data_IF_240407286976
#
_entry.id   IF_240407286976
#
_cell.length_a   1.000
_cell.length_b   1.000
_cell.length_c   1.000
_cell.angle_alpha   90.00
_cell.angle_beta   90.00
_cell.angle_gamma   90.00
#
_symmetry.space_group_name_H-M   'P 1'
#
loop_
_entity.id
_entity.type
_entity.pdbx_description
1 polymer ?
#
# COMPACT_ATOMS: atom_id res chain seq x y z
N UNK A 1 16.97 3.34 -4.43
CA UNK A 1 16.13 2.34 -5.27
C UNK A 1 17.00 2.08 -6.83
N UNK A 2 17.00 0.81 -6.55
CA UNK A 2 17.73 0.19 -8.01
C UNK A 2 17.22 0.47 -8.64
N UNK A 3 18.00 0.46 -10.26
CA UNK A 3 17.47 0.76 -11.49
C UNK A 3 16.28 -0.37 -12.00
N UNK A 4 16.02 -1.71 -11.34
CA UNK A 4 14.97 -2.94 -12.05
C UNK A 4 13.80 -2.20 -11.09
N UNK A 5 13.87 -1.98 -9.60
CA UNK A 5 12.35 -1.60 -8.71
C UNK A 5 11.89 -0.28 -9.56
N UNK A 6 12.67 0.28 -9.82
CA UNK A 6 12.45 2.03 -10.49
C UNK A 6 11.43 1.60 -12.00
N UNK A 7 12.15 0.41 -12.57
CA UNK A 7 11.79 0.43 -14.11
C UNK A 7 10.29 -0.51 -13.42
N UNK A 8 9.69 -1.26 -12.27
CA UNK A 8 8.80 -1.63 -12.24
C UNK A 8 7.62 -0.85 -11.74
N UNK A 9 8.25 0.05 -10.78
CA UNK A 9 7.03 0.84 -10.32
C UNK A 9 6.79 1.90 -11.36
N UNK A 10 7.76 2.40 -12.63
CA UNK A 10 7.34 3.24 -13.78
C UNK A 10 5.91 2.58 -14.60
N UNK A 11 6.83 1.04 -14.61
CA UNK A 11 5.63 0.24 -15.47
C UNK A 11 4.41 0.27 -15.00
N UNK A 12 4.49 0.36 -13.86
CA UNK A 12 2.74 -0.10 -13.02
C UNK A 12 2.10 1.57 -12.96
N UNK A 13 2.53 2.44 -12.71
CA UNK A 13 2.10 3.92 -12.35
C UNK A 13 1.86 4.20 -14.06
N UNK A 14 2.43 3.91 -15.29
CA UNK A 14 2.33 3.83 -16.56
C UNK A 14 0.64 3.73 -16.98
N UNK A 15 0.68 1.90 -16.51
CA UNK A 15 -0.10 1.29 -16.23
C UNK A 15 -2.25 1.65 -15.87
N UNK A 16 -1.76 2.26 -14.44
CA UNK A 16 -2.93 3.22 -13.75
C UNK A 16 -2.86 4.30 -14.26
N UNK A 17 -1.92 5.18 -15.04
CA UNK A 17 -2.59 6.44 -15.63
C UNK A 17 -3.14 6.02 -17.00
N UNK A 18 -3.39 4.73 -17.15
CA UNK A 18 -4.23 4.45 -18.67
C UNK A 18 -6.19 4.37 -18.16
N UNK A 19 -6.18 4.26 -17.06
CA UNK A 19 -7.55 4.53 -16.41
C UNK A 19 -7.67 6.15 -16.17
N UNK A 20 -9.19 5.97 -16.71
CA UNK A 20 -10.08 7.65 -16.45
C UNK A 20 -10.15 7.99 -14.84
N UNK A 21 -10.27 9.49 -15.06
CA UNK A 21 -10.58 10.00 -14.26
C UNK A 21 -12.02 9.69 -13.07
N UNK A 22 -12.96 8.61 -13.85
CA UNK A 22 -14.07 8.40 -13.60
C UNK A 22 -13.91 7.31 -12.19
N UNK A 23 -12.69 6.48 -12.44
CA UNK A 23 -12.59 5.42 -12.04
C UNK A 23 -11.21 5.36 -11.10
N UNK A 24 -10.32 6.05 -11.41
CA UNK A 24 -8.82 6.02 -10.85
C UNK A 24 -8.86 7.84 -9.97
N UNK A 25 -9.13 7.74 -8.64
CA UNK A 25 -8.83 8.64 -7.85
C UNK A 25 -7.28 8.85 -7.87
N UNK A 26 -6.54 9.85 -8.57
CA UNK A 26 -4.94 10.13 -8.97
C UNK A 26 -4.76 11.60 -8.09
N UNK A 27 -3.99 11.23 -6.36
CA UNK A 27 -3.82 12.19 -5.84
C UNK A 27 -2.43 13.15 -6.29
N UNK A 28 -2.65 14.10 -5.50
CA UNK A 28 -0.98 15.37 -5.96
C UNK A 28 0.11 14.67 -5.23
N UNK A 29 1.36 14.66 -5.54
CA UNK A 29 2.42 14.21 -4.53
C UNK A 29 2.24 14.34 -2.74
N UNK A 30 2.97 13.72 -2.10
CA UNK A 30 2.91 14.03 -0.60
C UNK A 30 4.27 15.14 -0.49
N UNK A 31 3.87 15.78 0.64
CA UNK A 31 5.33 16.55 0.96
C UNK A 31 6.00 15.79 1.52
N UNK A 32 7.42 15.93 1.36
CA UNK A 32 8.35 14.59 2.43
C UNK A 32 8.41 14.65 3.49
N UNK A 33 8.25 16.27 4.01
CA UNK A 33 8.01 16.45 5.48
C UNK A 33 7.23 15.20 6.41
N UNK A 34 5.96 14.94 5.27
CA UNK A 34 4.82 13.96 6.00
C UNK A 34 5.87 12.42 6.05
N UNK A 35 6.79 12.31 4.73
CA UNK A 35 7.11 11.05 5.22
C UNK A 35 8.17 10.76 6.12
N UNK A 36 9.11 12.13 6.38
CA UNK A 36 9.72 12.08 7.45
C UNK A 36 9.74 11.89 9.18
N UNK A 37 8.43 12.91 9.16
CA UNK A 37 7.04 12.80 10.14
C UNK A 37 6.75 11.55 10.62
N UNK A 38 6.17 10.75 9.58
CA UNK A 38 5.49 9.44 10.03
C UNK A 38 7.10 8.29 10.49
N UNK A 39 8.06 8.46 10.04
CA UNK A 39 9.57 7.27 9.85
C UNK A 39 9.66 7.99 11.61
N UNK A 40 9.96 9.37 11.11
CA UNK A 40 10.63 9.65 12.97
C UNK A 40 9.16 9.68 14.50
N UNK A 41 8.64 9.56 13.95
CA UNK A 41 7.22 9.57 15.16
C UNK A 41 6.64 8.07 15.56
N UNK A 42 6.89 7.11 14.29
CA UNK A 42 6.33 5.13 14.63
C UNK A 42 8.07 5.08 14.86
N UNK A 43 9.21 5.35 14.47
CA UNK A 43 10.55 5.06 14.52
C UNK A 43 10.48 3.72 13.34
N UNK A 44 9.93 3.83 11.78
CA UNK A 44 9.95 2.78 11.05
C UNK A 44 10.65 3.78 9.55
N UNK A 45 10.85 2.56 8.74
CA UNK A 45 11.48 2.99 7.82
C UNK A 45 10.03 2.93 6.51
N UNK A 46 9.68 3.45 5.41
CA UNK A 46 9.11 3.21 4.97
C UNK A 46 9.85 2.76 3.31
N UNK A 47 9.37 1.20 3.10
CA UNK A 47 9.87 1.08 1.66
C UNK A 47 9.79 1.76 0.21
N UNK A 48 11.58 1.48 -0.28
CA UNK A 48 11.66 2.99 -1.04
C UNK A 48 10.43 2.77 -2.27
N UNK A 49 10.39 1.96 -2.41
CA UNK A 49 9.72 1.83 -3.64
C UNK A 49 7.73 2.17 -3.46
N UNK A 50 7.38 2.17 -2.25
CA UNK A 50 6.12 2.60 -1.67
C UNK A 50 6.63 4.33 -1.31
N UNK A 51 7.74 4.60 -1.05
CA UNK A 51 8.42 6.33 -0.48
C UNK A 51 8.38 6.76 -2.48
N UNK A 52 8.75 6.04 -3.41
CA UNK A 52 8.78 6.31 -5.28
C UNK A 52 7.41 6.47 -5.30
N UNK A 53 6.50 5.73 -5.14
CA UNK A 53 5.06 6.40 -5.22
C UNK A 53 4.66 7.29 -4.74
N UNK A 54 4.70 7.41 -3.62
CA UNK A 54 4.24 8.10 -2.61
C UNK A 54 4.55 9.71 -3.38
N UNK A 55 5.69 10.07 -3.87
CA UNK A 55 6.36 11.46 -4.58
C UNK A 55 6.14 11.19 -5.91
N UNK A 56 4.76 10.15 -6.36
CA UNK A 56 4.56 10.53 -7.85
C UNK A 56 2.72 10.86 -7.05
N UNK A 57 2.36 10.29 -6.39
CA UNK A 57 1.08 10.47 -6.06
C UNK A 57 0.78 9.97 -4.80
N UNK A 58 0.35 10.67 -3.31
CA UNK A 58 -0.04 10.46 -2.60
C UNK A 58 -1.06 9.52 -2.18
N UNK A 59 -0.62 8.51 -2.35
CA UNK A 59 -1.79 7.58 -2.56
C UNK A 59 -2.71 7.07 -3.74
N UNK A 60 -4.08 6.13 -4.03
CA UNK A 60 -4.42 6.26 -5.00
C UNK A 60 -5.80 5.47 -4.71
N UNK A 61 -6.97 5.76 -5.40
CA UNK A 61 -7.68 4.26 -5.73
C UNK A 61 -8.57 4.35 -6.49
N UNK A 62 -8.21 2.84 -7.49
CA UNK A 62 -9.00 2.77 -8.42
C UNK A 62 -10.45 1.20 -8.02
N UNK A 63 -11.56 2.27 -8.96
CA UNK A 63 -13.01 0.84 -8.69
C UNK A 63 -13.06 0.57 -6.97
N UNK A 64 -12.01 1.20 -6.00
CA UNK A 64 -12.04 0.87 -5.12
C UNK A 64 -11.53 0.46 -3.94
N UNK A 65 -10.64 -0.13 -4.38
CA UNK A 65 -8.98 -0.74 -4.09
C UNK A 65 -8.29 0.47 -3.54
N UNK A 66 -7.68 0.62 -2.63
CA UNK A 66 -6.71 2.10 -2.28
C UNK A 66 -6.01 1.73 -1.75
N UNK A 67 -4.99 2.24 -1.83
CA UNK A 67 -3.13 2.63 -1.58
C UNK A 67 -3.31 3.67 -0.84
N UNK A 68 -3.36 3.76 0.67
CA UNK A 68 -3.06 4.80 1.35
C UNK A 68 -1.80 5.85 0.96
N UNK A 69 -2.28 6.93 1.64
CA UNK A 69 -1.62 8.36 1.18
C UNK A 69 -1.51 9.01 2.71
N UNK A 70 -0.40 10.09 2.90
CA UNK A 70 -0.26 10.95 4.25
C UNK A 70 -0.99 12.12 4.67
N UNK A 71 -1.70 12.31 5.67
CA UNK A 71 -2.16 13.78 5.06
C UNK A 71 -1.94 14.51 7.00
N UNK A 72 -1.82 15.79 6.65
CA UNK A 72 -1.63 16.16 8.29
C UNK A 72 -3.22 16.44 8.73
N UNK A 73 -4.12 15.81 8.11
CA UNK A 73 -5.68 15.80 9.17
C UNK A 73 -5.74 15.07 9.65
N UNK A 74 -6.15 15.20 10.87
CA UNK A 74 -6.12 14.36 11.94
C UNK A 74 -7.37 13.55 12.08
N UNK A 75 -8.29 13.39 11.06
CA UNK A 75 -9.51 12.52 10.59
C UNK A 75 -9.55 12.21 9.13
N UNK A 76 -9.10 10.71 8.55
CA UNK A 76 -9.62 10.35 7.70
C UNK A 76 -8.62 8.95 7.45
N UNK A 77 -9.13 8.25 6.51
CA UNK A 77 -8.57 6.90 6.37
C UNK A 77 -7.18 7.57 5.56
N UNK A 78 -6.10 7.52 6.04
CA UNK A 78 -4.25 7.96 5.75
C UNK A 78 -3.77 7.02 6.32
N UNK A 79 -2.40 6.75 5.90
CA UNK A 79 -1.46 6.02 6.44
C UNK A 79 -1.03 6.26 8.26
N UNK A 80 -0.92 7.41 8.65
CA UNK A 80 -1.04 8.28 9.85
C UNK A 80 -1.79 7.48 10.69
N UNK A 81 -3.30 7.56 10.54
CA UNK A 81 -4.40 7.38 11.13
C UNK A 81 -4.44 5.61 11.49
N UNK A 82 -4.17 4.71 10.48
CA UNK A 82 -4.38 3.60 10.38
C UNK A 82 -3.31 2.78 10.69
N UNK A 83 -2.13 3.33 10.77
CA UNK A 83 -0.98 2.66 11.60
C UNK A 83 -1.12 2.77 12.89
N UNK A 84 -1.51 4.27 13.52
CA UNK A 84 -1.68 4.73 14.71
C UNK A 84 -3.04 3.72 15.37
N UNK A 85 -3.91 3.51 14.57
CA UNK A 85 -5.31 2.54 15.06
C UNK A 85 -4.94 1.16 15.25
N UNK A 86 -4.12 0.32 14.59
CA UNK A 86 -3.28 -1.28 14.01
C UNK A 86 -2.80 -1.54 15.17
N UNK A 87 -1.73 -0.31 15.68
CA UNK A 87 -0.32 -0.64 16.98
C UNK A 87 -0.67 0.01 17.77
N UNK A 88 -2.07 0.54 18.24
CA UNK A 88 -1.62 0.80 19.61
C UNK A 88 -3.27 0.78 20.13
N UNK A 89 -4.53 0.97 19.56
CA UNK A 89 -5.67 0.96 19.62
C UNK A 89 -6.32 -0.23 19.67
N UNK A 90 -6.26 -1.35 18.93
CA UNK A 90 -7.14 -2.59 18.58
C UNK A 90 -5.99 -3.14 20.25
N UNK A 91 -7.37 -4.12 20.21
CA UNK A 91 -6.70 -5.06 21.08
C UNK A 91 -6.45 -6.17 20.86
N UNK A 92 -5.65 -6.64 19.19
CA UNK A 92 -4.65 -7.03 19.32
C UNK A 92 -4.07 -6.46 18.35
N UNK A 93 -2.70 -5.88 18.71
CA UNK A 93 -1.85 -4.32 17.92
C UNK A 93 -1.00 -5.81 16.94
N UNK A 94 -1.24 -4.56 15.63
CA UNK A 94 -0.14 -5.48 14.76
C UNK A 94 1.38 -5.79 15.01
N UNK A 95 2.11 -6.56 14.17
CA UNK A 95 3.67 -6.90 14.93
C UNK A 95 3.96 -4.77 14.40
N UNK A 96 5.08 -4.59 15.33
CA UNK A 96 5.63 -3.39 15.12
C UNK A 96 6.48 -3.25 13.48
N UNK A 97 6.72 -4.45 12.46
CA UNK A 97 7.13 -4.47 11.49
C UNK A 97 6.25 -4.61 10.21
N UNK A 98 5.39 -4.34 10.48
CA UNK A 98 4.38 -4.66 9.49
C UNK A 98 3.87 -2.63 9.47
N UNK A 99 3.55 -2.47 8.32
CA UNK A 99 3.25 -1.10 7.77
C UNK A 99 1.95 -1.15 6.72
N UNK A 100 0.71 -1.52 7.33
CA UNK A 100 -0.84 -1.26 6.69
C UNK A 100 -0.98 -0.77 6.34
N UNK A 101 -0.98 -0.52 4.57
CA UNK A 101 -1.01 0.65 3.66
C UNK A 101 -1.85 0.05 2.54
N UNK A 102 -3.01 -0.95 2.56
CA UNK A 102 -4.14 -0.96 1.40
C UNK A 102 -4.99 -1.65 2.40
N UNK A 103 -6.42 -1.17 2.56
CA UNK A 103 -7.81 -1.75 3.57
C UNK A 103 -7.94 -2.65 2.30
N UNK A 104 -8.81 -3.96 3.13
CA UNK A 104 -9.69 -4.92 1.98
C UNK A 104 -10.74 -4.57 2.30
N UNK A 105 -11.41 -3.28 3.01
CA UNK A 105 -12.66 -2.90 2.98
C UNK A 105 -13.27 -3.86 3.68
N UNK A 106 -13.03 -5.05 4.90
CA UNK A 106 -13.50 -5.62 5.68
C UNK A 106 -12.61 -5.11 7.10
N UNK A 107 -12.21 -4.01 6.73
CA UNK A 107 -11.11 -4.20 8.30
C UNK A 107 -9.72 -4.58 8.38
N UNK A 108 -9.61 -5.33 7.60
CA UNK A 108 -7.80 -6.23 7.49
C UNK A 108 -7.16 -5.45 6.11
N UNK A 109 -5.81 -5.62 6.52
CA UNK A 109 -4.90 -4.73 5.78
C UNK A 109 -3.71 -5.94 4.99
N UNK A 110 -3.00 -5.24 3.76
CA UNK A 110 -2.22 -5.60 3.01
C UNK A 110 -1.09 -5.12 3.72
N UNK A 111 -0.27 -5.16 4.18
CA UNK A 111 0.96 -4.11 5.09
C UNK A 111 2.34 -4.99 4.11
N UNK A 112 3.40 -4.42 4.55
CA UNK A 112 4.62 -4.15 4.01
C UNK A 112 5.13 -4.60 5.33
N UNK A 113 5.84 -6.11 4.73
CA UNK A 113 6.66 -6.30 5.97
C UNK A 113 8.42 -6.24 5.85
N UNK A 114 8.42 -5.07 6.52
CA UNK A 114 9.68 -4.52 6.69
C UNK A 114 10.98 -5.37 7.06
N UNK A 115 10.89 -6.68 7.84
CA UNK A 115 11.89 -7.28 7.82
C UNK A 115 11.85 -8.58 6.96
N UNK A 116 10.94 -8.44 5.81
CA UNK A 116 11.34 -9.47 4.51
C UNK A 116 11.27 -8.67 3.13
N UNK A 117 12.49 -8.33 3.39
CA UNK A 117 12.92 -7.10 1.87
C UNK A 117 13.44 -8.23 1.03
N UNK A 118 12.91 -7.54 -0.36
CA UNK A 118 13.32 -8.46 -1.46
C UNK A 118 14.11 -6.87 -2.35
N UNK A 119 14.13 -7.31 -3.83
CA UNK A 119 14.60 -6.88 -4.76
C UNK A 119 15.86 -5.97 -4.18
N UNK A 120 17.03 -6.79 -3.85
CA UNK A 120 18.23 -6.21 -3.16
C UNK A 120 18.01 -4.83 -2.22
N UNK A 121 16.68 -5.07 -1.10
CA UNK A 121 16.62 -4.19 -0.17
C UNK A 121 15.42 -3.62 -0.62
N UNK A 122 14.97 -3.01 -1.31
CA UNK A 122 14.36 -2.21 -2.22
C UNK A 122 13.28 -2.10 -2.44
N UNK A 123 12.69 -2.92 -1.87
CA UNK A 123 11.39 -3.89 -1.98
C UNK A 123 10.68 -4.74 -0.65
N UNK A 124 9.69 -4.50 0.02
CA UNK A 124 9.58 -5.26 0.97
C UNK A 124 8.37 -6.40 0.69
N UNK A 125 8.42 -8.03 0.88
CA UNK A 125 7.08 -8.48 0.74
C UNK A 125 5.92 -7.85 1.57
N UNK A 126 5.03 -8.46 0.99
CA UNK A 126 3.62 -7.97 1.25
C UNK A 126 2.61 -9.21 2.08
N UNK A 127 2.36 -9.15 3.22
CA UNK A 127 1.58 -10.01 4.02
C UNK A 127 -0.03 -9.34 4.23
N UNK A 128 -1.07 -10.40 4.30
CA UNK A 128 -2.37 -10.01 4.57
C UNK A 128 -2.44 -10.16 6.28
N UNK A 129 -3.09 -9.30 6.45
CA UNK A 129 -3.05 -8.79 8.09
C UNK A 129 -4.84 -9.14 8.25
N UNK A 130 -5.04 -10.19 9.35
CA UNK A 130 -6.58 -9.70 9.58
C UNK A 130 -6.66 -8.88 11.04
N UNK A 131 -7.37 -7.92 11.03
CA UNK A 131 -7.22 -7.00 12.10
C UNK A 131 -7.61 -7.96 13.66
N UNK A 132 -7.16 -7.34 14.45
CA UNK A 132 -7.43 -8.59 15.89
C UNK A 132 -7.32 -10.37 16.15
N UNK A 133 -6.51 -10.67 14.60
CA UNK A 133 -6.49 -11.79 15.11
C UNK A 133 -5.14 -12.06 15.98
N UNK A 134 -4.62 -12.84 16.55
CA UNK A 134 -3.47 -13.63 17.54
C UNK A 134 -3.07 -14.39 16.51
N UNK A 135 -1.68 -14.14 15.69
CA UNK A 135 -0.88 -14.74 15.02
C UNK A 135 0.05 -15.38 16.08
N UNK A 136 0.84 -16.83 15.33
CA UNK A 136 1.60 -17.13 15.69
C UNK A 136 2.76 -17.62 15.51
N UNK A 137 3.66 -18.26 15.41
CA UNK A 137 5.33 -18.61 14.81
C UNK A 137 4.45 -19.75 13.78
N UNK A 138 3.56 -21.18 14.19
CA UNK A 138 2.99 -21.82 13.61
C UNK A 138 1.75 -21.26 12.75
N UNK A 139 1.38 -20.02 12.46
CA UNK A 139 0.60 -19.77 11.99
C UNK A 139 0.93 -17.92 11.88
N UNK A 140 1.90 -18.16 10.58
CA UNK A 140 2.32 -16.55 10.29
C UNK A 140 0.99 -15.67 9.71
N UNK A 141 0.89 -14.45 9.38
CA UNK A 141 0.54 -13.74 8.21
C UNK A 141 0.88 -14.21 7.17
N UNK A 142 -0.11 -14.10 5.87
CA UNK A 142 0.11 -14.81 4.45
C UNK A 142 0.73 -14.03 3.79
N UNK A 143 1.97 -14.13 2.99
CA UNK A 143 2.36 -14.09 2.26
C UNK A 143 1.72 -13.75 0.59
N UNK A 144 1.27 -12.70 0.27
CA UNK A 144 0.82 -12.35 -0.65
C UNK A 144 1.34 -11.76 -2.11
N UNK A 145 2.22 -10.73 -2.09
CA UNK A 145 2.68 -10.58 -2.66
C UNK A 145 4.25 -10.50 -2.54
N UNK A 146 5.51 -9.87 -3.58
CA UNK A 146 6.57 -9.98 -3.80
C UNK A 146 6.92 -8.75 -3.31
N UNK A 147 6.01 -7.90 -4.04
CA UNK A 147 6.65 -6.06 -3.95
C UNK A 147 5.52 -5.52 -4.08
N UNK A 148 5.42 -3.81 -4.35
CA UNK A 148 3.99 -2.97 -4.44
C UNK A 148 4.02 -2.99 -5.90
N UNK A 149 4.97 -3.08 -6.33
CA UNK A 149 4.52 -3.37 -7.89
C UNK A 149 4.32 -3.93 -8.50
N UNK A 150 4.30 -5.74 -7.63
CA UNK A 150 3.50 -6.39 -7.99
C UNK A 150 2.42 -6.67 -7.26
N UNK A 151 2.30 -6.46 -6.53
CA UNK A 151 0.49 -5.83 -5.49
C UNK A 151 0.01 -5.26 -6.87
N UNK A 152 0.48 -4.09 -6.99
CA UNK A 152 -0.29 -3.22 -7.60
C UNK A 152 -0.79 -3.60 -9.11
N UNK A 153 0.31 -4.50 -9.63
CA UNK A 153 -0.10 -4.89 -11.20
C UNK A 153 -1.15 -6.22 -11.15
N UNK A 154 -0.58 -7.31 -10.07
CA UNK A 154 -1.37 -8.52 -9.99
C UNK A 154 -2.60 -8.52 -9.24
N UNK A 155 -3.07 -7.96 -8.12
CA UNK A 155 -3.88 -7.08 -7.36
C UNK A 155 -5.05 -6.08 -8.31
N UNK A 156 -4.60 -5.27 -7.86
CA UNK A 156 -5.48 -4.02 -8.05
C UNK A 156 -5.76 -3.80 -10.01
N UNK A 157 -5.06 -3.68 -10.46
CA UNK A 157 -5.13 -4.08 -11.60
C UNK A 157 -5.60 -5.57 -12.56
N UNK A 158 -4.95 -6.45 -12.49
CA UNK A 158 -5.65 -7.18 -13.29
C UNK A 158 -6.93 -7.76 -13.07
N UNK A 159 -7.33 -7.53 -11.39
CA UNK A 159 -8.25 -8.00 -11.01
C UNK A 159 -9.39 -6.87 -11.82
N UNK A 160 -9.22 -5.72 -11.65
CA UNK A 160 -10.23 -4.76 -12.29
C UNK A 160 -10.07 -4.76 -13.62
N UNK A 161 -8.99 -5.16 -14.37
CA UNK A 161 -9.28 -5.03 -15.64
C UNK A 161 -10.33 -6.74 -16.29
N UNK A 162 -10.10 -7.39 -15.26
CA UNK A 162 -10.79 -8.60 -15.56
C UNK A 162 -12.34 -8.38 -15.94
N UNK A 163 -12.95 -7.48 -14.94
CA UNK A 163 -14.40 -7.16 -14.88
C UNK A 163 -14.95 -5.93 -15.90
N UNK A 164 -13.60 -4.85 -16.35
CA UNK A 164 -13.78 -3.56 -16.06
C UNK A 164 -12.84 -3.01 -17.62
N UNK A 165 -13.37 -2.33 -18.25
CA UNK A 165 -12.20 -1.89 -19.09
C UNK A 165 -11.41 -0.28 -18.17
N UNK A 166 -10.56 -0.09 -18.85
CA UNK A 166 -9.70 1.78 -18.73
C UNK A 166 -10.98 2.41 -17.89
N UNK A 167 -12.04 2.69 -18.95
CA UNK A 167 -12.96 3.74 -18.52
C UNK A 167 -14.22 3.52 -17.50
N UNK A 168 -13.89 2.10 -16.96
CA UNK A 168 -14.83 1.15 -16.13
C UNK A 168 -16.25 0.64 -16.14
N UNK A 169 -16.30 0.54 -17.69
CA UNK A 169 -17.20 -0.05 -18.53
C UNK A 169 -16.68 -1.34 -18.04
N UNK A 170 -18.22 -2.28 -18.08
CA UNK A 170 -18.03 -3.60 -17.78
C UNK A 170 -17.76 -4.28 -18.49
N UNK A 171 -16.83 -4.88 -18.96
CA UNK A 171 -16.66 -6.11 -20.01
C UNK A 171 -17.72 -7.51 -20.08
N UNK A 172 -18.15 -7.50 -21.07
CA UNK A 172 -19.79 -8.64 -21.80
C UNK A 172 -18.90 -9.20 -21.69
#
# INVERSE_FOLDING_TARGET
>A
MNSKVKQEMDEVIAELQKFTPQVLDWRKPVDPVLIEHFESRFNVELPEDYKYLLYITNGFSLMGDVVLGMTDKQYGEDLFSVYQFEHFEVIVPQYKHLIPFSPDGGGNFYCFDTHAKTNDGDSNQIVFWYSNYEYSESDPPEVTHQSLADYIKNWIIALTLEDYDYNGDRKM
#
